data_IF_893009364216
#
_entry.id   IF_893009364216
#
_cell.length_a   1.000
_cell.length_b   1.000
_cell.length_c   1.000
_cell.angle_alpha   90.00
_cell.angle_beta   90.00
_cell.angle_gamma   90.00
#
_symmetry.space_group_name_H-M   'P 1'
#
loop_
_entity.id
_entity.type
_entity.pdbx_description
1 polymer ?
#
# COMPACT_ATOMS: atom_id res chain seq x y z
N UNK A 1 77.78 -3.35 30.71
CA UNK A 1 76.45 -4.08 31.76
C UNK A 1 75.55 -3.41 32.52
N UNK A 2 76.07 -2.83 33.32
CA UNK A 2 75.59 -2.06 34.74
C UNK A 2 74.75 -0.96 34.26
N UNK A 3 75.41 0.07 33.73
CA UNK A 3 74.35 1.00 32.78
C UNK A 3 72.99 0.90 32.21
N UNK A 4 73.08 -0.57 31.67
CA UNK A 4 71.54 -0.20 31.41
C UNK A 4 70.74 -0.53 32.12
N UNK A 5 71.26 -1.86 33.44
CA UNK A 5 70.61 -1.80 34.45
C UNK A 5 69.95 -0.50 34.81
N UNK A 6 70.50 0.13 35.09
CA UNK A 6 70.62 1.50 36.55
C UNK A 6 69.47 2.29 35.62
N UNK A 7 69.58 2.68 34.20
CA UNK A 7 68.57 3.03 33.21
C UNK A 7 67.30 2.88 33.57
N UNK A 8 67.21 1.18 33.47
CA UNK A 8 66.13 0.61 33.44
C UNK A 8 64.97 0.83 34.99
N UNK A 9 66.28 0.56 35.85
CA UNK A 9 65.39 0.93 37.02
C UNK A 9 64.95 1.87 37.44
N UNK A 10 65.71 3.41 37.39
CA UNK A 10 65.22 4.99 36.90
C UNK A 10 64.10 4.60 36.26
N UNK A 11 63.71 4.08 35.28
CA UNK A 11 62.28 4.16 34.24
C UNK A 11 61.20 3.17 35.07
N UNK A 12 61.20 2.24 35.44
CA UNK A 12 60.89 1.42 36.51
C UNK A 12 59.21 1.66 36.41
N UNK A 13 58.55 2.93 36.67
CA UNK A 13 57.45 3.78 37.00
C UNK A 13 56.74 3.82 35.44
N UNK A 14 57.53 3.97 34.24
CA UNK A 14 57.08 4.54 33.19
C UNK A 14 57.02 2.86 32.59
N UNK A 15 58.09 2.07 32.84
CA UNK A 15 57.88 0.49 32.15
C UNK A 15 56.67 -0.03 32.64
N UNK A 16 56.59 -0.12 34.23
CA UNK A 16 54.71 -0.62 34.79
C UNK A 16 54.29 -0.04 34.31
N UNK A 17 53.43 0.81 34.08
CA UNK A 17 52.44 1.81 33.15
C UNK A 17 51.83 1.13 31.92
N UNK A 18 53.32 0.69 31.25
CA UNK A 18 53.13 0.15 29.75
C UNK A 18 52.58 -1.02 29.91
N UNK A 19 53.54 -1.71 30.91
CA UNK A 19 53.15 -3.29 30.81
C UNK A 19 51.80 -3.24 31.58
N UNK A 20 51.40 -2.64 32.74
CA UNK A 20 50.15 -2.69 32.82
C UNK A 20 48.90 -2.48 31.79
N UNK A 21 49.28 -1.61 31.14
CA UNK A 21 48.68 -1.28 29.85
C UNK A 21 48.21 -2.22 28.58
N UNK A 22 49.58 -2.95 27.87
CA UNK A 22 49.50 -3.89 27.29
C UNK A 22 48.56 -5.28 28.12
N UNK A 23 49.03 -5.35 29.47
CA UNK A 23 48.19 -6.63 30.21
C UNK A 23 46.49 -6.38 30.37
N UNK A 24 46.07 -5.47 30.06
CA UNK A 24 44.96 -4.65 30.31
C UNK A 24 44.39 -5.05 29.28
N UNK A 25 44.90 -4.38 28.08
CA UNK A 25 44.05 -4.80 26.48
C UNK A 25 44.29 -6.10 26.27
N UNK A 26 45.07 -6.68 26.09
CA UNK A 26 45.21 -8.69 26.26
C UNK A 26 44.15 -8.88 27.26
N UNK A 27 44.07 -8.94 28.25
CA UNK A 27 42.64 -9.44 28.71
C UNK A 27 41.59 -8.82 28.31
N UNK A 28 41.14 -7.79 28.07
CA UNK A 28 40.08 -7.41 27.33
C UNK A 28 39.66 -7.94 26.09
N UNK A 29 40.76 -8.15 25.50
CA UNK A 29 40.55 -9.13 24.00
C UNK A 29 40.25 -10.33 24.40
N UNK A 30 40.91 -11.14 25.38
CA UNK A 30 40.83 -12.46 25.86
C UNK A 30 39.03 -13.20 26.36
N UNK A 31 38.49 -11.51 27.08
CA UNK A 31 37.42 -12.19 27.73
C UNK A 31 36.25 -11.56 26.45
N UNK A 32 37.12 -10.97 25.75
CA UNK A 32 35.72 -10.09 24.34
C UNK A 32 35.19 -11.46 24.31
N UNK A 33 33.43 -11.50 23.98
CA UNK A 33 33.13 -12.71 23.28
C UNK A 33 33.64 -12.65 22.17
N UNK A 34 33.69 -13.86 21.38
CA UNK A 34 34.10 -13.64 19.62
C UNK A 34 32.66 -14.24 19.01
N UNK A 35 31.56 -13.20 19.66
CA UNK A 35 30.24 -12.94 18.47
C UNK A 35 29.62 -13.86 19.11
N UNK A 36 28.05 -12.98 18.88
CA UNK A 36 27.17 -13.53 19.31
C UNK A 36 26.31 -14.53 19.08
N UNK A 37 26.24 -15.50 19.97
CA UNK A 37 25.69 -17.23 19.34
C UNK A 37 24.24 -16.73 19.28
N UNK A 38 24.41 -16.61 17.62
CA UNK A 38 22.69 -16.77 16.95
C UNK A 38 21.61 -17.80 17.50
N UNK A 39 20.84 -16.84 17.99
CA UNK A 39 19.78 -18.15 19.13
C UNK A 39 19.13 -19.67 17.80
N UNK A 40 19.59 -19.36 16.86
CA UNK A 40 18.78 -19.87 16.38
C UNK A 40 19.81 -21.04 15.47
N UNK A 41 20.19 -22.29 15.42
CA UNK A 41 20.41 -23.84 14.86
C UNK A 41 19.50 -24.35 13.98
N UNK A 42 19.75 -24.38 12.60
CA UNK A 42 19.10 -24.97 11.88
C UNK A 42 19.42 -25.99 11.20
N UNK A 43 19.29 -27.32 11.14
CA UNK A 43 19.82 -28.55 10.76
C UNK A 43 18.90 -29.00 9.52
N UNK A 44 19.16 -29.13 8.07
CA UNK A 44 18.61 -29.48 6.83
C UNK A 44 18.16 -30.63 7.08
N UNK A 45 16.91 -30.53 6.61
CA UNK A 45 16.29 -31.87 6.49
C UNK A 45 15.38 -32.01 7.91
N UNK A 46 15.50 -31.17 8.64
CA UNK A 46 14.56 -31.26 9.66
C UNK A 46 13.51 -30.07 10.03
N UNK A 47 12.20 -30.21 10.62
CA UNK A 47 10.89 -29.25 10.57
C UNK A 47 11.72 -28.20 11.47
N UNK A 48 11.01 -26.61 10.73
CA UNK A 48 11.08 -25.92 11.43
C UNK A 48 11.14 -25.82 12.69
N UNK A 49 11.96 -25.42 13.85
CA UNK A 49 11.90 -25.90 15.39
C UNK A 49 11.41 -24.48 15.93
N UNK A 50 11.54 -22.94 15.72
CA UNK A 50 11.61 -21.63 16.10
C UNK A 50 9.64 -21.48 15.46
N UNK A 51 9.52 -20.30 16.39
CA UNK A 51 8.49 -19.49 15.83
C UNK A 51 9.11 -18.99 15.06
N UNK A 52 7.62 -18.78 14.05
CA UNK A 52 7.37 -17.62 13.42
C UNK A 52 7.75 -16.25 13.78
N UNK A 53 8.53 -15.36 13.14
CA UNK A 53 8.62 -14.06 13.27
C UNK A 53 7.70 -13.21 12.35
N UNK A 54 6.53 -12.97 12.76
CA UNK A 54 5.83 -12.27 12.07
C UNK A 54 6.15 -10.59 12.82
N UNK A 55 5.84 -10.01 11.53
CA UNK A 55 6.03 -8.21 11.88
C UNK A 55 4.62 -7.66 12.80
N UNK A 56 5.26 -6.69 13.72
CA UNK A 56 3.70 -6.37 14.66
C UNK A 56 2.91 -5.79 14.37
N UNK A 57 3.02 -5.01 12.80
CA UNK A 57 1.94 -4.21 11.86
C UNK A 57 1.93 -4.97 10.42
N UNK A 58 1.12 -4.73 9.96
CA UNK A 58 0.50 -4.53 8.68
C UNK A 58 1.03 -3.75 7.85
N UNK A 59 1.67 -3.94 6.45
CA UNK A 59 2.28 -3.61 5.42
C UNK A 59 1.30 -3.16 4.26
N UNK A 60 0.86 -2.57 3.61
CA UNK A 60 0.20 -2.25 2.55
C UNK A 60 0.43 -2.96 1.51
N UNK A 61 0.25 -4.05 0.81
CA UNK A 61 0.39 -4.23 -0.64
C UNK A 61 -0.15 -3.16 -1.25
N UNK A 62 0.63 -2.15 -2.21
CA UNK A 62 0.14 -1.52 -3.13
C UNK A 62 -0.11 -2.58 -4.11
N UNK A 63 -1.27 -2.04 -4.97
CA UNK A 63 -1.88 -2.89 -6.14
C UNK A 63 -0.88 -1.87 -7.18
N UNK A 64 -0.90 -2.44 -8.46
CA UNK A 64 -0.07 -1.91 -9.64
C UNK A 64 -0.78 -0.60 -9.83
N UNK A 65 -0.85 0.06 -11.00
CA UNK A 65 -2.01 1.35 -11.93
C UNK A 65 -2.42 0.21 -12.74
N UNK A 66 -2.25 -1.12 -13.59
CA UNK A 66 -2.81 -1.37 -14.47
C UNK A 66 -4.01 -2.49 -13.54
N UNK A 67 -3.38 -2.90 -12.88
CA UNK A 67 -4.52 -3.66 -11.68
C UNK A 67 -5.88 -2.88 -10.55
N UNK A 68 -5.26 -1.77 -10.89
CA UNK A 68 -6.30 -0.37 -10.39
C UNK A 68 -7.58 -0.03 -11.26
N UNK A 69 -6.73 -0.30 -12.24
CA UNK A 69 -7.54 0.55 -14.12
C UNK A 69 -8.19 -0.33 -14.25
N UNK A 70 -7.98 -1.97 -14.14
CA UNK A 70 -8.94 -2.98 -14.62
C UNK A 70 -10.10 -3.17 -13.44
N UNK A 71 -9.86 -3.39 -12.14
CA UNK A 71 -11.01 -3.20 -11.41
C UNK A 71 -11.85 -1.89 -11.58
N UNK A 72 -11.47 -0.21 -11.51
CA UNK A 72 -12.75 0.74 -12.41
C UNK A 72 -13.16 0.01 -13.43
N UNK A 73 -12.37 -0.55 -14.56
CA UNK A 73 -13.23 -0.63 -15.66
C UNK A 73 -14.35 -1.67 -15.65
N UNK A 74 -13.88 -2.98 -14.37
CA UNK A 74 -15.19 -4.15 -14.23
C UNK A 74 -16.11 -3.57 -13.34
N UNK A 75 -15.62 -2.68 -12.45
CA UNK A 75 -16.54 -2.03 -11.61
C UNK A 75 -17.81 -0.90 -12.29
N UNK A 76 -17.40 -0.05 -13.13
CA UNK A 76 -18.23 0.23 -13.90
C UNK A 76 -19.28 -0.28 -14.67
N UNK A 77 -18.50 -1.47 -15.52
CA UNK A 77 -19.40 -2.35 -16.51
C UNK A 77 -20.50 -2.91 -15.27
N UNK A 78 -19.91 -3.71 -14.77
CA UNK A 78 -21.06 -4.09 -13.68
C UNK A 78 -21.73 -3.29 -12.62
N UNK A 79 -21.49 -2.09 -12.42
CA UNK A 79 -22.62 -1.19 -11.72
C UNK A 79 -23.89 -1.21 -12.16
N UNK A 80 -25.22 -1.30 -11.63
CA UNK A 80 -26.11 -0.39 -11.63
C UNK A 80 -26.46 0.73 -11.32
N UNK A 81 -27.08 1.45 -12.66
CA UNK A 81 -27.74 2.62 -12.91
C UNK A 81 -28.94 2.97 -11.61
N UNK A 82 -28.53 4.07 -10.63
CA UNK A 82 -29.76 4.19 -10.03
C UNK A 82 -29.95 5.52 -10.56
N UNK A 83 -31.43 5.78 -10.82
CA UNK A 83 -31.54 7.30 -11.20
C UNK A 83 -32.56 8.11 -9.87
N UNK A 84 -32.24 9.31 -9.79
CA UNK A 84 -33.07 9.75 -9.36
C UNK A 84 -34.06 10.12 -9.92
N UNK A 85 -35.56 10.52 -9.87
CA UNK A 85 -36.46 10.89 -9.93
C UNK A 85 -36.73 12.52 -10.00
N UNK A 86 -37.00 13.48 -10.79
CA UNK A 86 -36.85 14.93 -10.88
C UNK A 86 -38.27 15.08 -11.90
N UNK A 87 -38.95 16.11 -11.03
CA UNK A 87 -40.04 16.15 -11.38
C UNK A 87 -39.60 17.80 -12.85
N UNK A 88 -38.32 18.02 -12.82
CA UNK A 88 -38.69 19.68 -13.52
C UNK A 88 -38.29 18.76 -14.89
N UNK A 89 -37.40 17.22 -15.00
CA UNK A 89 -37.04 16.56 -16.18
C UNK A 89 -38.17 16.13 -16.60
N UNK A 90 -39.24 15.94 -15.89
CA UNK A 90 -40.54 15.17 -16.25
C UNK A 90 -41.35 16.58 -17.45
N UNK A 91 -41.46 17.61 -16.46
CA UNK A 91 -41.74 18.65 -17.10
C UNK A 91 -41.38 19.26 -18.34
N UNK A 92 -40.08 19.38 -18.38
CA UNK A 92 -39.61 19.66 -19.58
C UNK A 92 -39.30 18.39 -20.56
N UNK A 93 -39.22 17.16 -20.64
CA UNK A 93 -39.30 16.29 -21.27
C UNK A 93 -41.03 16.52 -22.37
N UNK A 94 -41.90 16.61 -21.48
CA UNK A 94 -43.41 16.93 -21.69
C UNK A 94 -43.47 17.93 -22.54
N UNK A 95 -42.88 19.20 -22.15
CA UNK A 95 -42.79 20.09 -22.98
C UNK A 95 -41.95 20.24 -24.50
N UNK A 96 -40.89 19.16 -24.53
CA UNK A 96 -40.35 19.33 -25.40
C UNK A 96 -41.17 18.35 -26.44
N UNK A 97 -41.72 17.32 -25.81
CA UNK A 97 -43.09 16.50 -26.47
C UNK A 97 -43.97 17.40 -27.01
N UNK A 98 -44.61 18.17 -26.68
CA UNK A 98 -46.15 18.87 -27.48
C UNK A 98 -44.65 19.54 -28.70
N UNK A 99 -44.00 20.39 -28.14
CA UNK A 99 -43.17 21.16 -28.87
C UNK A 99 -42.60 20.71 -30.60
N UNK A 100 -42.29 19.45 -30.12
CA UNK A 100 -41.67 18.19 -31.39
C UNK A 100 -43.21 17.29 -32.09
N UNK A 101 -43.80 17.58 -31.48
CA UNK A 101 -45.20 16.54 -31.40
C UNK A 101 -45.78 17.06 -32.77
N UNK A 102 -45.97 18.19 -33.43
CA UNK A 102 -46.83 18.77 -34.44
C UNK A 102 -45.35 18.75 -35.97
N UNK A 103 -44.28 18.65 -35.53
CA UNK A 103 -43.44 18.45 -36.54
C UNK A 103 -43.32 17.07 -36.73
N UNK A 104 -43.08 16.33 -36.09
CA UNK A 104 -43.19 14.67 -36.39
C UNK A 104 -44.27 13.96 -36.97
N UNK A 105 -45.76 14.49 -36.49
CA UNK A 105 -46.84 13.90 -37.12
C UNK A 105 -47.61 15.20 -38.32
N UNK A 106 -46.70 15.83 -38.96
CA UNK A 106 -47.33 16.37 -40.29
C UNK A 106 -47.63 15.39 -41.58
N UNK A 107 -47.50 14.16 -41.49
CA UNK A 107 -48.08 13.36 -42.41
C UNK A 107 -49.36 13.17 -42.44
N UNK A 108 -50.10 13.39 -43.80
CA UNK A 108 -51.72 13.06 -44.42
C UNK A 108 -52.21 12.05 -43.94
N UNK A 109 -51.31 11.38 -43.26
CA UNK A 109 -52.15 9.34 -42.74
C UNK A 109 -52.33 9.57 -41.24
N UNK A 110 -51.90 10.60 -40.76
CA UNK A 110 -51.85 10.57 -38.85
C UNK A 110 -53.54 11.38 -38.91
N UNK A 111 -54.20 12.32 -39.68
CA UNK A 111 -54.84 13.55 -39.60
C UNK A 111 -56.21 13.12 -38.78
N UNK A 112 -56.45 11.49 -38.72
CA UNK A 112 -57.73 11.21 -38.33
C UNK A 112 -57.14 10.77 -36.86
N UNK A 113 -56.35 10.27 -35.95
CA UNK A 113 -55.62 9.84 -34.97
C UNK A 113 -54.76 10.76 -34.26
N UNK A 114 -54.73 12.17 -34.73
CA UNK A 114 -53.28 13.03 -34.14
C UNK A 114 -53.93 12.83 -32.71
N UNK A 115 -54.98 13.19 -32.45
CA UNK A 115 -55.57 13.52 -30.98
C UNK A 115 -55.52 12.78 -30.54
N UNK A 116 -56.14 11.59 -30.66
CA UNK A 116 -56.07 10.24 -29.30
C UNK A 116 -54.35 9.96 -29.57
N UNK A 117 -53.48 10.03 -30.22
CA UNK A 117 -51.96 9.92 -30.25
C UNK A 117 -51.20 10.83 -29.21
N UNK A 118 -52.18 12.24 -29.53
CA UNK A 118 -50.72 13.02 -28.42
C UNK A 118 -51.78 12.94 -27.05
N UNK A 119 -52.57 12.21 -27.02
CA UNK A 119 -53.23 11.88 -25.27
C UNK A 119 -52.75 10.65 -25.13
N UNK A 120 -52.59 9.54 -25.83
CA UNK A 120 -51.72 8.17 -25.41
C UNK A 120 -50.19 8.69 -24.84
N UNK A 121 -49.71 9.66 -25.55
CA UNK A 121 -47.89 10.03 -25.46
C UNK A 121 -48.11 10.93 -24.03
N UNK A 122 -49.22 11.45 -23.43
CA UNK A 122 -48.89 12.74 -22.43
C UNK A 122 -49.35 11.34 -20.94
N UNK A 123 -50.31 10.40 -21.07
CA UNK A 123 -50.97 9.50 -20.00
C UNK A 123 -49.13 8.75 -19.47
N UNK A 124 -48.18 8.83 -20.55
CA UNK A 124 -47.13 7.92 -20.11
C UNK A 124 -46.57 8.37 -19.28
#
# INVERSE_FOLDING_TARGET
MSDTLDNLYRKQSSIYKYILYLLTVACIVFFFPKGGKFKYEFQKGKPWQYENLYAPFDFSILKSAEEIANEQDQIAQAQLEYYQFDENIKASVLSDFEAQFDSVFNDPIFRDNLEPLRLEGLDI
#
